data_IF_678854638197
#
_entry.id   IF_678854638197
#
_cell.length_a   1.000
_cell.length_b   1.000
_cell.length_c   1.000
_cell.angle_alpha   90.00
_cell.angle_beta   90.00
_cell.angle_gamma   90.00
#
_symmetry.space_group_name_H-M   'P 1'
#
loop_
_entity.id
_entity.type
_entity.pdbx_description
1 polymer ?
#
# COMPACT_ATOMS: atom_id res chain seq x y z
N UNK A 1 -6.59 -14.40 -0.82
CA UNK A 1 -6.27 -14.99 -2.40
C UNK A 1 -4.92 -13.70 -2.57
N UNK A 2 -4.02 -14.81 -2.60
CA UNK A 2 -2.53 -14.07 -2.93
C UNK A 2 -1.90 -14.38 -3.79
N UNK A 3 -1.23 -13.50 -4.67
CA UNK A 3 -0.86 -13.64 -5.92
C UNK A 3 0.45 -14.82 -5.94
N UNK A 4 0.83 -15.72 -6.42
CA UNK A 4 2.43 -16.27 -6.77
C UNK A 4 2.40 -16.79 -8.15
N UNK A 5 3.54 -16.89 -8.62
CA UNK A 5 4.32 -17.81 -9.50
C UNK A 5 4.00 -19.64 -9.78
N UNK A 6 3.03 -19.49 -10.50
CA UNK A 6 2.94 -20.90 -11.09
C UNK A 6 3.31 -21.48 -12.40
N UNK A 7 5.24 -21.99 -12.34
CA UNK A 7 5.72 -21.93 -13.28
C UNK A 7 6.22 -20.84 -14.33
N UNK A 8 5.49 -19.78 -15.31
CA UNK A 8 5.58 -18.84 -15.95
C UNK A 8 4.78 -17.43 -15.69
N UNK A 9 3.22 -18.28 -15.67
CA UNK A 9 1.96 -17.93 -14.89
C UNK A 9 1.94 -17.29 -13.53
N UNK A 10 1.44 -15.85 -13.33
CA UNK A 10 0.78 -15.48 -12.34
C UNK A 10 -0.75 -15.98 -11.74
N UNK A 11 -0.76 -16.68 -10.57
CA UNK A 11 -1.91 -17.15 -10.26
C UNK A 11 -2.37 -16.61 -9.07
N UNK A 12 -3.45 -16.27 -8.84
CA UNK A 12 -4.35 -15.97 -7.38
C UNK A 12 -4.65 -17.05 -6.80
N UNK A 13 -4.38 -17.99 -6.28
CA UNK A 13 -4.84 -19.46 -5.49
C UNK A 13 -4.61 -20.02 -4.23
N UNK A 14 -3.34 -19.36 -3.81
CA UNK A 14 -3.05 -19.41 -2.31
C UNK A 14 -3.67 -18.64 -0.92
N UNK A 15 -3.68 -19.42 0.03
CA UNK A 15 -3.60 -18.96 1.08
C UNK A 15 -3.36 -18.55 2.19
N UNK A 16 -1.21 -18.84 2.17
CA UNK A 16 -0.09 -18.62 2.97
C UNK A 16 0.80 -17.74 2.40
N UNK A 17 1.52 -16.25 2.67
CA UNK A 17 2.02 -15.66 2.39
C UNK A 17 3.28 -16.44 2.91
N UNK A 18 4.77 -17.10 1.46
CA UNK A 18 5.73 -17.18 1.62
C UNK A 18 6.57 -16.43 1.01
N UNK A 19 7.72 -16.13 0.52
CA UNK A 19 8.29 -15.88 -0.64
C UNK A 19 8.18 -15.72 -2.08
N UNK A 20 7.33 -16.69 -2.40
CA UNK A 20 6.96 -16.90 -3.83
C UNK A 20 5.82 -15.73 -3.71
N UNK A 21 5.04 -15.56 -3.10
CA UNK A 21 4.32 -13.83 -2.66
C UNK A 21 4.67 -12.76 -2.18
N UNK A 22 6.19 -12.82 -2.70
CA UNK A 22 5.97 -11.40 -2.39
C UNK A 22 6.88 -11.07 -3.69
N UNK A 23 6.69 -9.98 -4.01
CA UNK A 23 7.28 -9.04 -5.27
C UNK A 23 7.54 -7.62 -4.68
N UNK A 24 8.67 -7.38 -5.44
CA UNK A 24 9.57 -6.15 -5.53
C UNK A 24 8.72 -4.88 -6.84
N UNK A 25 7.93 -3.67 -5.76
CA UNK A 25 7.21 -2.45 -6.62
C UNK A 25 8.72 -1.77 -6.80
N UNK A 26 8.80 -1.57 -8.47
CA UNK A 26 9.90 -0.29 -8.99
C UNK A 26 9.36 0.53 -9.76
N UNK A 27 9.39 1.53 -9.25
CA UNK A 27 8.85 2.84 -9.53
C UNK A 27 9.37 3.22 -11.09
N UNK A 28 9.03 3.39 -12.20
CA UNK A 28 9.30 4.45 -13.60
C UNK A 28 9.38 5.62 -13.48
N UNK A 29 10.31 6.41 -12.94
CA UNK A 29 10.03 8.18 -13.13
C UNK A 29 9.33 8.73 -14.23
N UNK A 30 9.61 8.19 -15.24
CA UNK A 30 9.47 8.72 -16.73
C UNK A 30 7.80 8.58 -16.96
N UNK A 31 7.40 7.30 -16.65
CA UNK A 31 6.14 7.09 -17.20
C UNK A 31 5.19 7.52 -15.67
N UNK A 32 5.91 7.36 -14.35
CA UNK A 32 4.74 6.85 -12.97
C UNK A 32 4.06 5.76 -12.39
N UNK A 33 4.88 4.53 -13.33
CA UNK A 33 4.16 3.49 -13.71
C UNK A 33 5.26 2.54 -13.04
N UNK A 34 4.78 1.71 -12.50
CA UNK A 34 5.11 0.28 -11.83
C UNK A 34 5.76 -0.83 -12.18
N UNK A 35 7.23 -1.39 -12.06
CA UNK A 35 7.44 -2.36 -12.41
C UNK A 35 6.65 -3.45 -11.60
N UNK A 36 6.43 -5.01 -11.18
CA UNK A 36 6.50 -5.72 -10.48
C UNK A 36 7.89 -6.92 -10.66
N UNK A 37 8.43 -7.13 -9.55
CA UNK A 37 9.63 -8.07 -9.87
C UNK A 37 9.63 -9.22 -8.92
N UNK A 38 9.24 -10.37 -9.82
CA UNK A 38 9.98 -11.36 -8.54
C UNK A 38 10.68 -11.57 -8.20
N UNK A 39 11.20 -12.33 -6.96
CA UNK A 39 12.23 -13.32 -6.41
C UNK A 39 13.05 -13.43 -7.30
N UNK A 40 13.05 -14.33 -8.35
CA UNK A 40 13.55 -14.69 -9.59
C UNK A 40 14.54 -13.51 -10.45
N UNK A 41 14.41 -12.35 -10.35
CA UNK A 41 14.40 -11.28 -10.73
C UNK A 41 13.82 -11.13 -12.64
N UNK A 42 12.37 -11.71 -12.44
CA UNK A 42 11.62 -11.59 -13.31
C UNK A 42 10.37 -10.97 -13.64
N UNK A 43 10.04 -9.76 -14.16
CA UNK A 43 8.69 -8.87 -14.22
C UNK A 43 7.41 -9.72 -14.95
N UNK A 44 6.74 -9.43 -14.13
CA UNK A 44 5.32 -9.30 -14.66
C UNK A 44 5.38 -8.40 -15.70
N UNK A 45 4.75 -9.14 -16.85
CA UNK A 45 4.61 -9.16 -18.38
C UNK A 45 3.27 -9.19 -19.09
N UNK A 46 2.41 -8.31 -19.36
CA UNK A 46 1.29 -8.44 -20.51
C UNK A 46 1.39 -9.17 -21.68
N UNK A 47 1.42 -10.40 -21.99
CA UNK A 47 1.20 -10.98 -23.37
C UNK A 47 0.72 -10.63 -24.11
N UNK A 48 0.58 -11.09 -25.65
CA UNK A 48 -0.67 -10.58 -26.71
C UNK A 48 -1.92 -11.38 -26.34
N UNK A 49 -2.28 -12.22 -25.47
CA UNK A 49 -3.43 -12.63 -25.46
C UNK A 49 -4.17 -12.22 -24.45
N UNK A 50 -3.47 -11.08 -23.27
CA UNK A 50 -3.89 -10.19 -22.32
C UNK A 50 -3.55 -10.94 -21.15
N UNK A 51 -3.01 -12.59 -21.06
CA UNK A 51 -2.36 -12.88 -19.89
C UNK A 51 -1.15 -11.90 -19.41
N UNK A 52 -0.92 -12.11 -17.94
CA UNK A 52 0.30 -12.00 -17.46
C UNK A 52 1.22 -13.14 -16.72
N UNK A 53 2.04 -12.70 -16.84
CA UNK A 53 3.58 -13.78 -16.94
C UNK A 53 4.50 -13.27 -16.20
N UNK A 54 5.07 -14.02 -15.27
CA UNK A 54 6.78 -13.36 -14.85
C UNK A 54 7.62 -13.98 -15.27
N UNK A 55 7.95 -13.92 -16.94
CA UNK A 55 9.11 -14.60 -17.37
C UNK A 55 9.64 -13.14 -18.37
N UNK A 56 9.60 -12.19 -17.24
CA UNK A 56 10.17 -11.02 -18.42
C UNK A 56 11.52 -10.74 -17.74
N UNK A 57 12.60 -10.84 -18.32
CA UNK A 57 14.35 -10.76 -18.25
C UNK A 57 14.37 -9.25 -18.58
N UNK A 58 13.92 -8.39 -18.89
CA UNK A 58 13.89 -7.32 -18.65
C UNK A 58 12.77 -5.85 -18.67
N UNK A 59 13.43 -4.69 -18.15
CA UNK A 59 11.35 -3.73 -18.10
C UNK A 59 11.53 -3.22 -19.45
N UNK A 60 10.14 -3.43 -19.92
CA UNK A 60 9.17 -2.97 -21.08
C UNK A 60 8.05 -2.22 -20.70
N UNK A 61 7.55 -1.41 -21.39
CA UNK A 61 6.46 -1.27 -21.81
C UNK A 61 5.18 -2.33 -21.07
N UNK A 62 5.37 -3.08 -21.43
CA UNK A 62 4.33 -4.44 -21.30
C UNK A 62 4.71 -4.83 -19.70
N UNK A 63 5.98 -4.58 -19.27
CA UNK A 63 6.02 -4.64 -17.79
C UNK A 63 5.53 -3.64 -17.24
N UNK A 64 4.97 -2.74 -17.04
CA UNK A 64 4.90 -1.46 -16.68
C UNK A 64 3.17 -1.19 -16.41
N UNK A 65 2.61 -0.98 -14.96
CA UNK A 65 1.50 -1.29 -14.32
C UNK A 65 0.85 0.37 -13.56
N UNK A 66 -0.10 0.61 -14.17
CA UNK A 66 -0.71 1.64 -12.81
C UNK A 66 -1.24 0.75 -11.72
N UNK A 67 -1.30 1.39 -10.19
CA UNK A 67 -2.15 0.87 -9.40
C UNK A 67 -3.16 1.93 -8.99
N UNK A 68 -4.50 1.43 -9.10
CA UNK A 68 -5.51 2.15 -8.81
C UNK A 68 -6.14 1.84 -7.86
N UNK A 69 -5.80 2.62 -6.18
CA UNK A 69 -6.02 2.43 -5.60
C UNK A 69 -7.87 2.75 -4.98
N UNK A 70 -9.12 1.92 -4.12
CA UNK A 70 -10.07 1.65 -4.54
C UNK A 70 -10.32 2.56 -3.16
N UNK A 71 -11.51 3.14 -2.61
CA UNK A 71 -11.84 3.29 -1.62
C UNK A 71 -12.55 2.39 -0.24
N UNK A 72 -12.24 0.84 -1.13
CA UNK A 72 -12.74 -0.36 0.04
C UNK A 72 -10.99 -0.68 0.91
N UNK A 73 -9.82 0.27 0.26
CA UNK A 73 -8.71 -0.48 0.79
C UNK A 73 -7.71 -1.20 -0.17
N UNK A 74 -8.43 -1.86 -1.41
CA UNK A 74 -8.03 -2.93 -2.60
C UNK A 74 -7.09 -1.86 -3.60
N UNK A 75 -6.38 -2.32 -4.26
CA UNK A 75 -5.81 -1.98 -5.61
C UNK A 75 -5.75 -2.93 -6.55
N UNK A 76 -6.51 -2.32 -7.61
CA UNK A 76 -6.47 -2.57 -9.31
C UNK A 76 -5.07 -2.28 -9.94
N UNK A 77 -5.25 -3.21 -10.79
CA UNK A 77 -3.43 -2.88 -11.90
C UNK A 77 -4.12 -2.40 -12.84
N UNK A 78 -3.59 -1.57 -13.52
CA UNK A 78 -4.08 -1.66 -15.46
C UNK A 78 -2.42 -1.80 -15.78
N UNK A 79 -2.69 -2.78 -16.78
CA UNK A 79 -1.68 -3.05 -17.60
C UNK A 79 -1.69 -1.91 -18.70
N UNK A 80 -0.55 -2.07 -19.68
CA UNK A 80 -0.39 -1.27 -20.89
C UNK A 80 -1.16 -1.27 -21.85
N UNK A 81 -1.99 -1.84 -21.92
CA UNK A 81 -3.24 -1.81 -22.83
C UNK A 81 -4.83 -0.99 -22.46
N UNK A 82 -4.18 -0.72 -21.52
CA UNK A 82 -5.28 0.09 -20.85
C UNK A 82 -6.49 -0.69 -19.97
N UNK A 83 -6.35 -1.75 -20.02
CA UNK A 83 -7.35 -2.72 -18.94
C UNK A 83 -6.68 -3.33 -17.86
N UNK A 84 -7.75 -3.57 -17.04
CA UNK A 84 -7.42 -3.82 -15.24
C UNK A 84 -7.31 -5.35 -15.74
N UNK A 85 -6.30 -6.04 -14.70
CA UNK A 85 -6.21 -7.17 -14.30
C UNK A 85 -7.14 -7.79 -13.44
N UNK A 86 -7.72 -8.72 -14.19
CA UNK A 86 -8.90 -10.02 -13.31
C UNK A 86 -7.99 -11.41 -12.81
N UNK A 87 -8.57 -11.86 -12.11
CA UNK A 87 -8.40 -13.10 -11.68
C UNK A 87 -9.34 -14.02 -12.34
N UNK A 88 -9.57 -15.16 -13.30
CA UNK A 88 -10.06 -16.07 -13.67
C UNK A 88 -10.20 -16.86 -12.61
N UNK A 89 -11.55 -17.40 -12.15
CA UNK A 89 -11.43 -18.87 -11.94
C UNK A 89 -10.52 -19.97 -11.90
N UNK A 90 -9.49 -20.02 -12.85
CA UNK A 90 -8.10 -20.85 -12.45
C UNK A 90 -7.30 -19.97 -11.45
N UNK A 91 -7.60 -18.74 -10.96
CA UNK A 91 -5.86 -18.21 -10.17
C UNK A 91 -5.50 -17.16 -11.23
N UNK A 92 -5.51 -17.71 -12.77
CA UNK A 92 -4.68 -17.29 -13.49
C UNK A 92 -4.88 -15.41 -13.91
N UNK A 93 -4.35 -14.57 -13.99
CA UNK A 93 -3.92 -12.83 -14.15
C UNK A 93 -4.17 -12.63 -15.41
N UNK A 94 -5.52 -11.74 -16.20
CA UNK A 94 -5.21 -11.25 -17.17
C UNK A 94 -5.58 -10.27 -17.30
N UNK A 95 -5.28 -9.37 -17.85
CA UNK A 95 -5.59 -7.50 -18.18
C UNK A 95 -6.83 -7.48 -19.26
N UNK A 96 -7.99 -8.08 -18.99
CA UNK A 96 -9.02 -8.19 -20.13
C UNK A 96 -10.65 -7.13 -19.63
N UNK A 97 -10.46 -6.62 -18.74
CA UNK A 97 -11.65 -5.83 -18.03
C UNK A 97 -11.01 -4.34 -18.29
N UNK A 98 -12.60 -3.66 -19.02
CA UNK A 98 -12.59 -1.82 -18.90
C UNK A 98 -13.21 -1.74 -17.77
N UNK A 99 -13.47 -2.13 -16.61
CA UNK A 99 -14.21 -1.95 -14.91
C UNK A 99 -13.45 -2.53 -14.10
N UNK A 100 -13.23 -1.85 -12.78
CA UNK A 100 -13.05 -2.58 -11.67
C UNK A 100 -14.21 -3.34 -11.11
N UNK A 101 -14.22 -4.50 -10.79
CA UNK A 101 -15.11 -5.22 -10.24
C UNK A 101 -14.40 -6.14 -9.26
N UNK A 102 -15.03 -7.03 -8.62
CA UNK A 102 -13.84 -7.66 -7.71
C UNK A 102 -13.01 -8.86 -8.03
N UNK A 103 -13.04 -9.35 -9.09
CA UNK A 103 -12.33 -10.24 -9.83
C UNK A 103 -11.12 -9.15 -9.76
N UNK A 104 -10.94 -7.85 -10.11
CA UNK A 104 -9.85 -6.67 -10.31
C UNK A 104 -9.11 -6.26 -8.85
N UNK A 105 -9.68 -7.01 -7.86
CA UNK A 105 -9.35 -6.36 -6.33
C UNK A 105 -8.50 -7.33 -5.83
N UNK A 106 -7.30 -6.58 -5.39
CA UNK A 106 -6.05 -6.88 -4.67
C UNK A 106 -6.11 -6.12 -3.22
N UNK A 107 -5.40 -7.04 -2.46
CA UNK A 107 -5.05 -6.36 -1.15
C UNK A 107 -3.43 -6.11 -1.16
N UNK A 108 -2.83 -4.77 -0.56
CA UNK A 108 -1.42 -4.84 -0.84
C UNK A 108 -0.80 -4.94 0.82
N UNK A 109 0.18 -4.98 1.26
CA UNK A 109 0.79 -5.32 2.24
C UNK A 109 1.67 -4.96 1.92
N UNK A 110 2.78 -3.86 2.72
CA UNK A 110 3.97 -3.58 2.76
C UNK A 110 5.03 -4.32 3.76
N UNK A 111 5.27 -5.44 3.29
CA UNK A 111 6.11 -6.70 4.20
C UNK A 111 7.09 -6.57 4.66
N UNK A 112 8.00 -5.67 3.80
CA UNK A 112 9.63 -5.26 4.10
C UNK A 112 9.64 -3.99 5.32
N UNK A 113 8.62 -3.46 5.54
CA UNK A 113 8.54 -2.38 6.89
C UNK A 113 7.81 -2.80 7.77
N UNK A 114 8.59 -4.20 8.76
CA UNK A 114 7.34 -4.54 10.12
C UNK A 114 7.29 -2.97 11.09
N UNK A 115 8.53 -2.08 10.85
CA UNK A 115 8.28 -0.90 11.65
C UNK A 115 8.67 0.14 10.65
N UNK A 116 7.81 1.10 10.74
CA UNK A 116 7.75 2.03 10.07
C UNK A 116 7.86 3.41 11.11
N UNK A 117 8.77 4.42 10.43
CA UNK A 117 9.02 6.01 10.77
C UNK A 117 8.71 6.90 10.09
N UNK A 118 7.74 7.41 10.42
CA UNK A 118 6.57 8.85 9.13
C UNK A 118 7.39 10.00 9.12
N UNK A 119 7.59 10.85 8.24
CA UNK A 119 8.12 11.86 8.07
C UNK A 119 7.50 12.96 7.21
N UNK A 120 6.85 13.70 6.79
CA UNK A 120 6.20 14.52 6.01
C UNK A 120 6.85 16.34 5.65
N UNK A 121 6.94 17.23 5.13
CA UNK A 121 7.35 18.05 4.91
C UNK A 121 7.60 19.17 6.10
N UNK A 122 6.90 18.88 7.25
CA UNK A 122 7.32 19.83 8.50
C UNK A 122 8.43 18.55 9.41
N UNK A 123 8.52 17.51 9.46
CA UNK A 123 9.28 16.85 10.16
C UNK A 123 8.75 15.51 10.49
N UNK A 124 8.96 14.81 11.72
CA UNK A 124 8.63 13.30 11.51
C UNK A 124 7.33 13.38 12.41
N UNK A 125 6.69 11.91 12.17
CA UNK A 125 5.76 12.19 13.50
C UNK A 125 6.48 11.67 15.13
N UNK A 126 6.03 12.01 16.21
CA UNK A 126 6.16 11.74 16.94
C UNK A 126 5.23 12.05 18.42
N UNK A 127 5.69 11.84 19.59
CA UNK A 127 4.85 12.40 20.13
C UNK A 127 4.73 14.53 20.87
N UNK A 128 3.65 14.74 21.36
CA UNK A 128 3.51 15.83 21.33
C UNK A 128 4.80 16.41 22.48
N UNK A 129 4.61 15.93 23.33
CA UNK A 129 5.48 15.73 24.38
C UNK A 129 5.66 14.42 25.08
N UNK A 130 6.60 14.64 25.87
CA UNK A 130 7.15 13.40 27.15
C UNK A 130 5.94 12.86 27.92
N UNK A 131 5.41 11.36 27.85
CA UNK A 131 4.07 11.33 28.55
C UNK A 131 2.78 11.35 28.53
N UNK A 132 2.89 12.52 26.58
CA UNK A 132 1.35 12.74 26.09
C UNK A 132 1.43 11.66 24.70
N UNK A 133 0.23 11.14 24.88
CA UNK A 133 0.06 10.06 23.95
C UNK A 133 -0.28 10.63 22.26
N UNK A 134 -0.62 11.89 22.51
CA UNK A 134 -0.81 12.68 21.07
C UNK A 134 0.40 12.52 20.34
N UNK A 135 0.22 12.38 19.22
CA UNK A 135 1.26 12.60 18.35
C UNK A 135 1.13 13.40 17.20
N UNK A 136 2.66 14.53 16.85
CA UNK A 136 2.64 15.43 15.83
C UNK A 136 3.50 15.21 14.68
N UNK A 137 3.40 15.86 13.83
CA UNK A 137 4.23 15.48 12.16
C UNK A 137 5.24 16.47 12.06
N UNK A 138 5.91 17.46 13.20
CA UNK A 138 6.69 18.15 12.91
C UNK A 138 7.96 18.30 14.11
N UNK A 139 7.94 16.71 14.21
CA UNK A 139 9.06 16.77 15.25
C UNK A 139 10.62 16.48 14.56
N UNK A 140 11.43 16.91 15.26
CA UNK A 140 12.77 16.66 15.00
C UNK A 140 13.18 15.18 14.96
N UNK A 141 12.85 14.34 16.27
CA UNK A 141 12.93 13.23 16.55
C UNK A 141 11.77 12.03 15.71
N UNK A 142 12.01 10.78 15.34
CA UNK A 142 10.87 10.26 15.24
C UNK A 142 10.44 9.18 16.75
N UNK A 143 9.48 8.37 16.36
CA UNK A 143 8.98 7.54 16.89
C UNK A 143 8.98 6.49 15.75
N UNK A 144 8.87 5.39 16.20
CA UNK A 144 9.09 4.01 15.55
C UNK A 144 7.72 3.45 15.73
N UNK A 145 6.60 3.09 14.58
CA UNK A 145 5.26 2.66 14.53
C UNK A 145 5.55 1.10 14.29
N UNK A 146 5.23 0.23 15.18
CA UNK A 146 4.86 -1.43 14.54
C UNK A 146 3.53 -1.54 13.95
N UNK A 147 4.01 -2.22 12.67
CA UNK A 147 2.88 -2.57 11.93
C UNK A 147 2.26 -3.85 11.58
N UNK A 148 1.49 -4.13 12.16
CA UNK A 148 0.80 -5.36 12.74
C UNK A 148 -0.27 -5.84 11.04
N UNK A 149 -0.14 -7.28 10.62
CA UNK A 149 -1.49 -7.62 9.49
C UNK A 149 -2.89 -7.26 9.79
N UNK A 150 -3.47 -6.91 9.57
CA UNK A 150 -4.99 -7.16 9.32
C UNK A 150 -5.85 -8.23 7.73
N UNK A 151 -6.51 -8.18 8.41
CA UNK A 151 -7.34 -8.69 7.36
C UNK A 151 -7.75 -7.75 6.03
N UNK A 152 -7.70 -8.37 4.62
CA UNK A 152 -7.97 -7.59 3.13
C UNK A 152 -7.20 -5.89 3.01
N UNK A 153 -5.90 -6.31 3.45
CA UNK A 153 -5.34 -5.12 3.29
C UNK A 153 -5.10 -4.31 4.50
N UNK A 154 -6.05 -4.56 5.57
CA UNK A 154 -5.82 -3.80 6.78
C UNK A 154 -3.91 -4.12 7.61
N UNK A 155 -3.68 -2.77 7.84
CA UNK A 155 -2.61 -2.98 9.25
C UNK A 155 -3.03 -2.21 10.32
N UNK A 156 -2.66 -2.54 11.33
CA UNK A 156 -2.72 -1.83 12.64
C UNK A 156 -1.64 -1.06 13.33
N UNK A 157 -1.40 -0.23 13.57
CA UNK A 157 -0.52 0.72 13.70
C UNK A 157 0.01 0.72 15.85
N UNK A 158 1.07 0.71 16.15
CA UNK A 158 1.37 0.04 17.48
C UNK A 158 2.57 0.76 17.72
N UNK A 159 2.81 1.98 19.28
CA UNK A 159 3.61 1.86 19.63
C UNK A 159 4.66 0.84 20.31
N UNK A 160 5.75 1.88 20.98
CA UNK A 160 6.35 0.80 21.47
C UNK A 160 5.69 0.53 23.16
N UNK A 161 5.10 1.79 23.62
CA UNK A 161 4.26 1.53 24.55
C UNK A 161 3.11 0.23 25.09
N UNK A 162 2.79 -0.14 23.31
CA UNK A 162 2.16 -1.15 23.18
C UNK A 162 0.40 -1.45 22.76
N UNK A 163 0.62 -0.03 22.91
CA UNK A 163 -1.09 0.53 22.55
C UNK A 163 -1.01 1.02 20.99
N UNK A 164 -2.49 0.73 20.66
CA UNK A 164 -2.64 1.30 19.55
C UNK A 164 -3.01 2.49 18.47
N UNK A 165 -2.66 2.72 17.77
CA UNK A 165 -2.80 4.25 17.29
C UNK A 165 -4.50 4.27 17.50
N UNK A 166 -5.13 5.87 18.05
CA UNK A 166 -6.70 5.84 17.60
C UNK A 166 -6.73 7.15 16.93
N UNK A 167 -6.82 7.44 16.30
CA UNK A 167 -7.49 8.46 15.17
C UNK A 167 -8.97 9.01 15.01
N UNK A 168 -9.06 10.13 15.00
CA UNK A 168 -9.84 11.22 14.78
C UNK A 168 -9.96 12.46 13.78
N UNK A 169 -10.65 13.41 13.73
CA UNK A 169 -10.48 14.51 13.17
C UNK A 169 -9.98 15.77 13.68
N UNK A 170 -9.44 15.38 14.69
CA UNK A 170 -8.74 16.38 15.59
C UNK A 170 -7.20 15.84 16.29
N UNK A 171 -7.03 14.49 16.23
CA UNK A 171 -6.03 14.15 16.80
C UNK A 171 -5.55 12.50 16.06
N UNK A 172 -4.54 12.16 15.99
CA UNK A 172 -4.16 10.45 16.51
C UNK A 172 -3.13 10.86 17.40
N UNK A 173 -3.66 9.85 18.65
CA UNK A 173 -3.39 9.57 20.00
C UNK A 173 -2.59 7.83 19.54
N UNK A 174 -1.61 7.61 20.59
CA UNK A 174 -1.23 6.11 21.14
C UNK A 174 -1.45 5.78 22.17
N UNK A 175 -2.70 5.67 23.05
CA UNK A 175 -2.97 5.22 24.14
C UNK A 175 -4.39 4.07 23.75
N UNK A 176 -4.43 3.85 22.72
CA UNK A 176 -5.83 3.08 22.84
C UNK A 176 -4.99 1.49 22.86
N UNK A 177 -6.38 0.60 23.53
CA UNK A 177 -6.03 -1.05 23.42
C UNK A 177 -6.86 -1.63 22.52
N UNK A 178 -7.39 -1.14 21.52
CA UNK A 178 -8.19 -1.80 20.47
C UNK A 178 -7.92 -1.24 19.13
N UNK A 179 -6.90 -1.96 18.27
CA UNK A 179 -6.53 -1.96 17.12
C UNK A 179 -7.82 -1.02 16.19
N UNK A 180 -7.35 0.34 15.98
CA UNK A 180 -7.89 0.56 14.41
C UNK A 180 -7.38 0.63 13.34
N UNK A 181 -8.14 0.17 12.18
CA UNK A 181 -7.42 -0.29 10.81
C UNK A 181 -7.27 0.64 9.81
N UNK A 182 -5.77 0.66 8.86
CA UNK A 182 -5.89 1.58 7.67
C UNK A 182 -5.09 0.70 6.88
N UNK A 183 -5.55 1.57 5.57
CA UNK A 183 -4.81 1.41 4.62
C UNK A 183 -3.43 1.45 4.19
N UNK A 184 -2.35 1.38 3.60
CA UNK A 184 -1.16 2.21 3.47
C UNK A 184 -1.56 2.18 1.31
N UNK A 185 -1.49 3.08 1.05
CA UNK A 185 -1.25 3.11 -0.73
C UNK A 185 -0.39 3.83 -1.22
N UNK A 186 0.85 2.98 -1.26
CA UNK A 186 1.78 3.26 -2.16
C UNK A 186 1.41 4.75 -3.20
N UNK A 187 2.16 5.66 -3.40
CA UNK A 187 2.53 6.73 -4.65
C UNK A 187 3.53 6.58 -4.98
N UNK A 188 4.79 6.81 -4.20
CA UNK A 188 6.30 6.91 -4.93
C UNK A 188 6.80 5.87 -4.21
N UNK A 189 8.29 5.42 -4.69
CA UNK A 189 9.22 4.46 -4.01
C UNK A 189 9.32 4.64 -2.43
N UNK A 190 9.18 6.29 -2.36
CA UNK A 190 9.66 6.42 -0.81
C UNK A 190 8.13 7.10 -0.18
N UNK A 191 7.15 7.09 -0.69
CA UNK A 191 6.14 7.80 -0.14
C UNK A 191 4.42 7.29 -0.12
N UNK A 192 4.42 7.00 0.25
CA UNK A 192 2.96 6.55 1.25
C UNK A 192 1.66 7.28 1.52
N UNK A 193 0.27 7.24 1.20
CA UNK A 193 -1.07 7.71 1.99
C UNK A 193 -1.30 6.51 2.66
N UNK A 194 -2.09 6.91 3.71
CA UNK A 194 -2.54 6.73 5.02
C UNK A 194 -4.07 6.70 4.87
N UNK A 195 -4.61 5.61 4.92
CA UNK A 195 -6.36 5.78 5.05
C UNK A 195 -7.19 4.48 6.16
N UNK A 196 -8.07 5.26 6.60
CA UNK A 196 -8.68 4.64 7.69
C UNK A 196 -9.49 3.91 6.70
N UNK A 197 -10.32 3.22 7.53
CA UNK A 197 -11.41 2.28 6.82
C UNK A 197 -13.01 2.63 6.75
N UNK A 198 -13.21 3.89 6.82
CA UNK A 198 -13.89 4.42 6.65
C UNK A 198 -13.77 5.37 5.02
N UNK A 199 -12.18 5.81 4.78
CA UNK A 199 -12.08 6.34 3.39
C UNK A 199 -11.49 7.74 3.98
N UNK A 200 -10.95 7.84 4.89
CA UNK A 200 -10.49 9.35 5.31
C UNK A 200 -9.07 9.45 5.42
N UNK A 201 -8.25 10.09 4.82
CA UNK A 201 -6.58 10.15 4.68
C UNK A 201 -6.26 11.08 5.77
N UNK A 202 -5.15 9.90 6.51
CA UNK A 202 -4.04 10.74 7.65
C UNK A 202 -3.92 12.35 6.57
N UNK A 203 -3.30 12.69 7.48
CA UNK A 203 -3.25 14.46 6.80
C UNK A 203 -2.12 15.32 8.53
N UNK A 204 -1.10 15.95 7.65
CA UNK A 204 -0.16 17.17 7.92
C UNK A 204 -0.77 18.59 7.60
N UNK A 205 -1.76 18.91 8.77
CA UNK A 205 -2.06 20.59 9.12
C UNK A 205 -1.18 21.58 9.42
N UNK A 206 -1.75 22.50 9.63
CA UNK A 206 -0.82 23.44 10.15
C UNK A 206 -0.17 23.03 12.11
N UNK A 207 1.08 23.72 11.85
CA UNK A 207 1.54 23.47 13.46
C UNK A 207 1.87 22.28 13.63
N UNK A 208 1.94 21.42 12.85
CA UNK A 208 2.34 20.01 13.09
C UNK A 208 1.50 19.28 13.36
N UNK A 209 -0.45 19.66 13.34
CA UNK A 209 -1.32 18.77 13.72
C UNK A 209 -1.38 17.67 12.73
N UNK A 210 -1.40 16.75 13.07
CA UNK A 210 -1.54 15.09 12.68
C UNK A 210 -3.31 14.70 13.33
N UNK A 211 -3.93 14.56 12.25
CA UNK A 211 -5.28 14.18 12.49
C UNK A 211 -5.99 13.38 11.02
N UNK A 212 -6.95 12.76 11.19
CA UNK A 212 -8.16 12.41 9.98
C UNK A 212 -8.21 13.42 9.36
N UNK A 213 -8.33 13.81 8.23
CA UNK A 213 -8.90 14.55 7.15
C UNK A 213 -9.94 14.37 6.52
N UNK A 214 -10.37 14.70 5.28
CA UNK A 214 -11.32 13.52 4.28
C UNK A 214 -10.96 12.76 3.66
N UNK A 215 -11.79 12.35 2.31
CA UNK A 215 -11.69 11.54 1.65
C UNK A 215 -10.87 11.60 0.63
N UNK A 216 -10.35 13.00 -0.04
CA UNK A 216 -10.01 13.58 -1.32
C UNK A 216 -8.58 12.95 -0.88
N UNK A 217 -7.61 12.11 -2.11
CA UNK A 217 -6.63 11.88 -1.96
C UNK A 217 -5.60 12.92 -2.36
N UNK A 218 -6.58 14.37 -2.81
CA UNK A 218 -5.61 15.36 -2.97
C UNK A 218 -5.12 16.00 -1.92
N UNK A 219 -5.75 16.06 -1.16
CA UNK A 219 -5.66 16.83 0.13
C UNK A 219 -4.66 15.46 1.12
N UNK A 220 -4.17 14.55 1.19
CA UNK A 220 -3.69 13.38 1.52
C UNK A 220 -2.41 13.85 1.67
N UNK A 221 -1.61 13.58 2.85
CA UNK A 221 -0.22 13.60 3.37
C UNK A 221 0.24 12.63 2.64
N UNK A 222 1.35 12.82 1.71
CA UNK A 222 2.12 11.45 1.24
C UNK A 222 3.34 11.53 2.45
N UNK A 223 3.80 10.54 3.19
CA UNK A 223 4.29 10.12 4.11
C UNK A 223 5.53 9.86 3.30
N UNK A 224 6.99 10.01 3.65
CA UNK A 224 8.15 9.24 3.74
C UNK A 224 8.32 8.28 4.66
N UNK A 225 8.94 6.85 4.44
CA UNK A 225 8.47 5.98 5.37
C UNK A 225 9.67 4.74 5.07
#
# INVERSE_FOLDING_TARGET
MEVELSGVDLTANQEEISDHETFQLEFDWSTKRWYIRTMQDKYWTLETGGGIQAAGDKRSSNALFDLVWQKDGSVAFRANNGRYIITKRSGHLFANSDVIDDTCKYFFYLVNRPILVLKCEQGFVGYKAAGNPKLECNKVTYETIKVERGEKGLVYFKGQNGKYWHSDSESVTEDSDTPEGFYLELREPTRLCIKDSAGHYLTASKNGCFRLGDTSIENATQWEY
#
